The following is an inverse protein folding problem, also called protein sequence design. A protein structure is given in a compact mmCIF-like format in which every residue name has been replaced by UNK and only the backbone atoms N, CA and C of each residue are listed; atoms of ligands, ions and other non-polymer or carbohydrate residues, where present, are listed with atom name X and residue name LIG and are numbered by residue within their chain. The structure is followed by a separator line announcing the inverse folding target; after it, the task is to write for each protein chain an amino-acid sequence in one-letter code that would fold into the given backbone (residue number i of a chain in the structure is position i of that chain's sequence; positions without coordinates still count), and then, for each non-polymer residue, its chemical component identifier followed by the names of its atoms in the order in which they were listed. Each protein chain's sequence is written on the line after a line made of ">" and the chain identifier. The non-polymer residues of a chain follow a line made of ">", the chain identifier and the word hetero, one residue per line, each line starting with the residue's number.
data_IF_969011197219
#
_entry.id   IF_969011197219
#
_cell.length_a   1.000
_cell.length_b   1.000
_cell.length_c   1.000
_cell.angle_alpha   90.00
_cell.angle_beta   90.00
_cell.angle_gamma   90.00
#
_symmetry.space_group_name_H-M   'P 1'
#
loop_
_entity.id
_entity.type
_entity.pdbx_description
1 polymer ?
#
# COMPACT_ATOMS: atom_id res chain seq x y z
N UNK A 1 9.69 0.98 28.74
CA UNK A 1 8.97 0.10 28.27
C UNK A 1 8.25 0.43 27.14
N UNK A 2 9.40 -0.52 25.35
CA UNK A 2 8.89 0.37 24.31
C UNK A 2 7.47 -0.61 24.24
N UNK A 3 6.40 0.06 24.07
CA UNK A 3 4.87 -1.16 23.55
C UNK A 3 5.72 -1.42 22.23
N UNK A 4 5.42 -2.53 21.64
CA UNK A 4 6.39 -3.33 20.33
C UNK A 4 5.00 -2.64 20.01
N UNK A 5 4.46 -1.62 19.31
CA UNK A 5 3.62 -1.81 18.71
C UNK A 5 3.66 -2.61 17.05
N UNK A 6 2.94 -3.01 16.98
CA UNK A 6 3.20 -4.57 15.60
C UNK A 6 2.68 -3.67 14.42
N UNK A 7 4.12 -3.09 14.17
CA UNK A 7 3.52 -2.17 12.86
C UNK A 7 3.93 -2.93 11.41
N UNK A 8 2.68 -2.71 10.71
CA UNK A 8 1.71 -3.64 9.56
C UNK A 8 2.65 -3.08 8.65
N UNK A 9 3.76 -3.83 8.13
CA UNK A 9 4.46 -3.62 6.90
C UNK A 9 3.91 -3.89 5.33
N UNK A 10 3.83 -3.09 4.61
CA UNK A 10 3.50 -3.50 3.10
C UNK A 10 4.32 -4.50 2.91
N UNK A 11 3.56 -5.85 1.88
CA UNK A 11 4.18 -7.24 1.40
C UNK A 11 2.90 -7.38 0.42
N UNK A 12 3.10 -8.27 -0.27
CA UNK A 12 3.09 -8.36 -1.43
C UNK A 12 1.31 -9.19 -1.12
N UNK A 13 0.94 -9.61 0.43
CA UNK A 13 -0.13 -9.84 0.34
C UNK A 13 -0.97 -9.32 1.26
N UNK A 14 -0.76 -8.43 2.09
CA UNK A 14 -1.46 -7.65 3.02
C UNK A 14 -2.22 -6.08 2.44
N UNK A 15 -2.13 -5.66 1.31
CA UNK A 15 -2.64 -4.58 0.75
C UNK A 15 -3.81 -3.91 1.61
N UNK A 16 -5.16 -4.18 1.52
CA UNK A 16 -5.75 -3.77 2.08
C UNK A 16 -5.82 -3.85 3.88
N UNK A 17 -4.72 -4.52 4.56
CA UNK A 17 -4.23 -4.69 6.13
C UNK A 17 -3.70 -3.67 6.43
N UNK A 18 -2.54 -3.36 5.62
CA UNK A 18 -1.86 -2.22 5.47
C UNK A 18 -2.38 -0.65 5.37
N UNK A 19 -3.33 -0.62 4.53
CA UNK A 19 -3.95 0.69 3.88
C UNK A 19 -4.42 0.99 5.32
N UNK A 20 -5.20 0.51 6.24
CA UNK A 20 -6.34 1.27 7.06
C UNK A 20 -5.00 2.15 8.35
N UNK A 21 -4.12 1.47 8.77
CA UNK A 21 -3.01 2.57 9.46
C UNK A 21 -2.42 3.50 9.16
N UNK A 22 -2.16 2.76 7.16
CA UNK A 22 -1.44 4.36 7.12
C UNK A 22 -1.97 5.28 6.54
N UNK A 23 -3.13 4.94 6.42
CA UNK A 23 -4.62 6.33 5.93
C UNK A 23 -4.60 6.83 7.48
N UNK A 24 -4.53 6.12 8.51
CA UNK A 24 -4.91 6.73 10.08
C UNK A 24 -3.95 7.72 10.31
N UNK A 25 -2.63 7.38 10.28
CA UNK A 25 -1.09 7.70 10.24
C UNK A 25 -0.72 9.00 9.21
N UNK A 26 -1.45 9.46 7.96
CA UNK A 26 -1.33 10.38 7.35
C UNK A 26 -2.61 10.98 7.49
N UNK A 27 -3.86 10.44 7.51
CA UNK A 27 -4.36 11.89 8.26
C UNK A 27 -4.34 12.75 9.71
N UNK A 28 -3.38 11.79 10.46
CA UNK A 28 -2.77 12.56 11.51
C UNK A 28 -2.19 13.55 11.49
N UNK A 29 -1.27 13.31 10.10
CA UNK A 29 -0.10 14.10 9.61
C UNK A 29 -0.78 15.44 8.53
N UNK A 30 -2.32 15.23 8.09
CA UNK A 30 -2.57 15.82 7.69
C UNK A 30 -2.31 15.75 6.12
N UNK A 31 -1.76 14.57 5.57
CA UNK A 31 -1.40 14.55 4.27
C UNK A 31 -2.07 13.68 3.10
N UNK A 32 -2.69 12.88 3.87
CA UNK A 32 -4.27 12.27 3.36
C UNK A 32 -4.68 12.76 2.13
N UNK A 33 -5.29 14.20 2.22
CA UNK A 33 -5.95 14.45 1.09
C UNK A 33 -4.85 14.94 -0.15
N UNK A 34 -3.47 14.98 0.47
CA UNK A 34 -2.62 14.93 -0.56
C UNK A 34 -1.92 13.99 -1.49
N UNK A 35 -1.45 13.17 -0.90
CA UNK A 35 -1.80 11.77 -1.63
C UNK A 35 -2.16 11.18 -2.30
N UNK A 36 -3.54 11.04 -1.30
CA UNK A 36 -4.63 10.84 -2.67
C UNK A 36 -5.00 11.57 -3.72
N UNK A 37 -4.80 13.24 -4.04
CA UNK A 37 -4.53 13.65 -5.07
C UNK A 37 -5.93 14.64 -4.81
N UNK A 38 -6.56 14.13 -3.78
CA UNK A 38 -8.35 15.46 -3.01
C UNK A 38 -7.66 16.79 -3.06
N UNK A 39 -6.54 17.32 -2.93
CA UNK A 39 -6.24 18.74 -3.17
C UNK A 39 -4.68 18.91 -3.98
N UNK A 40 -4.85 20.07 -4.63
CA UNK A 40 -3.52 19.95 -5.54
C UNK A 40 -2.71 21.05 -4.99
N UNK A 41 -1.42 20.79 -5.53
CA UNK A 41 -0.91 22.12 -5.33
C UNK A 41 -1.17 23.69 -5.27
N UNK A 42 -1.10 24.13 -4.01
CA UNK A 42 -1.30 25.72 -4.47
C UNK A 42 0.09 26.34 -5.57
N UNK A 43 -0.61 27.59 -5.83
CA UNK A 43 0.17 28.10 -6.78
C UNK A 43 0.94 29.01 -6.13
N UNK A 44 2.48 28.90 -5.51
CA UNK A 44 3.52 29.94 -5.19
C UNK A 44 3.66 31.26 -5.34
N UNK A 45 3.20 31.81 -5.96
CA UNK A 45 2.72 33.37 -6.40
C UNK A 45 1.94 34.06 -5.72
N UNK A 46 0.90 33.00 -5.63
CA UNK A 46 -0.26 33.36 -5.33
C UNK A 46 -1.00 32.96 -3.36
N UNK A 47 0.35 31.71 -3.29
CA UNK A 47 -0.24 31.74 -2.28
C UNK A 47 1.02 30.81 -1.49
N UNK A 48 2.22 31.26 -1.26
CA UNK A 48 3.63 30.64 -1.02
C UNK A 48 3.07 29.96 0.28
N UNK A 49 3.00 30.38 1.10
CA UNK A 49 2.71 29.66 2.80
C UNK A 49 2.41 28.05 2.20
N UNK A 50 0.63 28.00 1.93
CA UNK A 50 0.59 27.05 1.46
C UNK A 50 0.56 26.43 0.72
N UNK A 51 1.65 26.62 -0.54
CA UNK A 51 2.36 25.92 -1.44
C UNK A 51 3.96 25.41 -0.47
N UNK A 52 3.88 25.77 0.42
CA UNK A 52 5.68 25.51 1.24
C UNK A 52 5.17 23.94 2.26
N UNK A 53 3.69 24.20 2.60
CA UNK A 53 2.99 23.82 3.29
C UNK A 53 2.95 22.02 2.82
N UNK A 54 2.16 22.36 1.72
CA UNK A 54 1.86 21.40 0.75
C UNK A 54 3.13 20.49 0.35
N UNK A 55 4.41 21.53 0.21
CA UNK A 55 5.65 20.11 0.02
C UNK A 55 5.42 19.68 1.22
N UNK A 56 6.05 20.54 2.05
CA UNK A 56 6.59 20.10 3.16
C UNK A 56 5.71 18.88 3.99
N UNK A 57 4.13 18.77 3.77
CA UNK A 57 3.27 17.40 4.00
C UNK A 57 3.23 15.76 2.83
N UNK A 58 3.69 16.25 1.81
CA UNK A 58 3.94 15.25 0.61
C UNK A 58 5.16 14.79 1.35
N UNK A 59 6.34 15.16 1.58
CA UNK A 59 7.49 14.93 2.02
C UNK A 59 7.54 14.02 3.53
N UNK A 60 6.56 14.86 4.02
CA UNK A 60 6.59 14.07 5.65
C UNK A 60 5.35 13.12 5.42
N UNK A 61 4.45 12.94 4.28
CA UNK A 61 3.64 11.36 4.17
C UNK A 61 4.52 10.54 3.12
N UNK A 62 5.76 10.92 2.13
CA UNK A 62 6.79 9.83 1.93
C UNK A 62 7.76 9.39 2.83
N UNK A 63 8.19 10.11 3.70
CA UNK A 63 8.79 9.36 5.64
C UNK A 63 7.86 8.69 5.71
N UNK A 64 6.75 8.76 6.02
CA UNK A 64 6.07 7.92 6.78
C UNK A 64 5.61 6.90 6.31
N UNK A 65 4.90 6.43 4.59
CA UNK A 65 5.17 5.65 3.85
C UNK A 65 5.71 4.70 3.58
N UNK A 66 7.33 5.10 3.46
CA UNK A 66 8.54 4.51 3.61
C UNK A 66 8.66 3.60 5.16
N UNK A 67 8.64 4.34 5.97
CA UNK A 67 8.70 3.56 7.20
C UNK A 67 8.30 2.35 7.16
N UNK A 68 6.62 2.13 6.42
CA UNK A 68 6.05 0.88 6.58
C UNK A 68 5.92 -0.13 5.19
N UNK A 69 7.25 0.30 4.80
CA UNK A 69 7.46 -0.73 3.90
C UNK A 69 8.56 -1.98 3.70
N UNK A 70 8.02 -3.22 3.81
CA UNK A 70 8.92 -4.27 3.49
C UNK A 70 9.92 -4.14 2.90
N UNK A 71 11.09 -5.00 3.25
CA UNK A 71 12.29 -5.16 2.23
C UNK A 71 12.72 -5.22 0.98
N UNK A 72 11.45 -6.18 0.64
CA UNK A 72 11.33 -6.30 -0.80
C UNK A 72 9.89 -5.51 -1.75
N UNK A 73 9.65 -4.71 -0.84
CA UNK A 73 8.92 -3.52 -1.38
C UNK A 73 9.63 -2.28 -1.23
N UNK A 74 10.44 -1.65 -0.88
CA UNK A 74 11.41 -1.17 -0.76
C UNK A 74 12.70 -1.10 -2.24
N UNK A 75 13.05 -2.06 -1.93
CA UNK A 75 13.78 -3.05 -3.52
C UNK A 75 13.02 -2.32 -4.58
N UNK A 76 11.81 -2.67 -4.53
CA UNK A 76 10.55 -2.22 -5.71
C UNK A 76 10.39 -1.24 -6.08
N UNK A 77 10.19 0.06 -4.97
CA UNK A 77 10.02 1.34 -4.75
C UNK A 77 11.65 1.84 -5.55
N UNK A 78 12.67 1.48 -4.88
CA UNK A 78 13.86 1.94 -4.84
C UNK A 78 14.04 1.62 -6.58
N UNK A 79 13.76 0.93 -7.47
CA UNK A 79 14.17 0.49 -8.81
C UNK A 79 12.94 1.22 -9.66
N UNK A 80 11.57 1.22 -9.20
CA UNK A 80 10.22 1.91 -9.60
C UNK A 80 10.16 3.18 -9.97
N UNK A 81 10.42 4.31 -8.84
CA UNK A 81 10.88 5.72 -8.56
C UNK A 81 11.84 6.11 -9.49
N UNK A 82 11.78 7.70 -10.55
CA UNK A 82 12.56 8.14 -10.73
C UNK A 82 13.33 8.81 -9.33
N UNK A 83 14.44 9.22 -9.70
CA UNK A 83 15.49 10.30 -8.92
C UNK A 83 14.34 11.47 -8.53
N UNK A 84 13.92 12.63 -9.30
CA UNK A 84 13.09 13.58 -9.28
C UNK A 84 11.40 13.11 -8.30
N UNK A 85 10.96 11.92 -8.68
CA UNK A 85 10.29 11.31 -7.87
C UNK A 85 10.50 10.98 -6.34
N UNK A 86 11.62 11.13 -5.78
CA UNK A 86 11.91 10.89 -4.34
C UNK A 86 11.31 11.63 -3.21
N UNK A 87 10.77 11.35 -2.29
CA UNK A 87 10.66 12.34 -1.20
C UNK A 87 8.83 13.19 -1.50
N UNK A 88 8.49 12.53 -3.03
CA UNK A 88 6.96 12.68 -3.42
C UNK A 88 6.22 11.60 -2.50
N UNK A 89 5.76 11.75 -1.67
CA UNK A 89 4.36 10.96 -0.65
C UNK A 89 3.16 10.55 -1.67
N UNK A 90 2.48 11.91 -2.67
CA UNK A 90 1.85 11.59 -3.82
C UNK A 90 1.96 10.71 -4.42
N UNK A 91 3.46 10.50 -5.63
CA UNK A 91 3.94 9.77 -6.67
C UNK A 91 4.61 8.12 -5.54
N UNK A 92 4.61 8.26 -4.70
CA UNK A 92 5.17 6.95 -4.03
C UNK A 92 3.45 5.80 -3.69
N UNK A 93 2.13 6.62 -3.22
CA UNK A 93 1.36 6.60 -3.05
C UNK A 93 0.87 6.04 -4.68
N UNK A 94 0.21 6.98 -5.54
CA UNK A 94 -0.02 6.37 -6.74
C UNK A 94 1.21 4.72 -7.30
N UNK A 95 2.25 4.30 -7.19
CA UNK A 95 2.99 3.33 -7.38
C UNK A 95 2.64 2.26 -6.83
N UNK A 96 2.53 2.59 -5.30
CA UNK A 96 1.90 1.26 -3.97
C UNK A 96 0.59 0.75 -4.34
N UNK A 97 -0.36 1.80 -4.43
CA UNK A 97 -1.47 1.43 -4.94
C UNK A 97 -1.69 0.91 -6.71
N UNK A 98 -0.80 1.18 -7.44
CA UNK A 98 -1.33 0.63 -9.02
C UNK A 98 -0.83 -0.93 -8.96
N UNK A 99 0.61 -0.83 -8.18
CA UNK A 99 0.89 -2.59 -7.70
C UNK A 99 -0.26 -3.36 -6.91
N UNK A 100 -0.27 -3.26 -6.11
CA UNK A 100 -0.79 -3.68 -5.05
C UNK A 100 -2.52 -3.83 -4.57
N UNK A 101 -3.28 -2.78 -5.14
CA UNK A 101 -4.51 -3.08 -5.03
C UNK A 101 -5.51 -3.85 -6.18
N UNK A 102 -4.70 -4.46 -6.95
CA UNK A 102 -5.38 -5.13 -7.82
C UNK A 102 -4.99 -6.83 -7.67
N UNK A 103 -3.83 -7.02 -6.59
CA UNK A 103 -3.64 -8.63 -6.63
C UNK A 103 -4.15 -9.03 -5.49
N UNK A 104 -4.87 -8.17 -4.62
CA UNK A 104 -5.25 -9.19 -3.45
C UNK A 104 -6.69 -10.06 -4.04
N UNK A 105 -7.34 -9.13 -4.78
CA UNK A 105 -8.25 -10.09 -5.53
C UNK A 105 -8.11 -11.51 -6.52
N UNK A 106 -6.98 -11.00 -6.86
CA UNK A 106 -6.02 -12.03 -7.72
C UNK A 106 -5.82 -13.29 -6.63
N UNK A 107 -5.13 -12.93 -5.60
CA UNK A 107 -4.72 -14.19 -4.52
C UNK A 107 -5.67 -14.55 -3.48
N UNK A 108 -6.68 -14.01 -3.27
CA UNK A 108 -8.17 -14.56 -2.87
C UNK A 108 -8.46 -15.04 -3.55
N UNK A 109 -8.74 -15.19 -4.75
CA UNK A 109 -9.49 -16.16 -6.07
C UNK A 109 -8.51 -17.16 -6.28
N UNK A 110 -7.04 -17.44 -6.31
CA UNK A 110 -6.17 -18.25 -6.02
C UNK A 110 -6.42 -19.17 -5.31
N UNK A 111 -6.36 -18.38 -3.87
CA UNK A 111 -6.35 -19.45 -2.50
C UNK A 111 -7.45 -19.86 -2.33
N UNK A 112 -8.73 -19.47 -2.46
CA UNK A 112 -9.67 -20.11 -2.95
C UNK A 112 -9.77 -21.32 -4.25
N UNK A 113 -8.92 -21.08 -4.75
CA UNK A 113 -9.50 -22.31 -5.92
C UNK A 113 -8.36 -23.56 -5.45
N UNK A 114 -7.25 -22.94 -4.69
CA UNK A 114 -6.43 -24.08 -4.63
C UNK A 114 -7.30 -24.85 -3.21
N UNK A 115 -7.66 -24.05 -2.44
CA UNK A 115 -8.56 -25.10 -1.62
C UNK A 115 -9.83 -25.58 -1.76
N UNK A 116 -10.84 -25.44 -2.99
CA UNK A 116 -11.39 -26.08 -3.81
C UNK A 116 -10.61 -27.16 -4.58
N UNK A 117 -9.23 -27.28 -4.85
CA UNK A 117 -8.71 -27.91 -5.55
C UNK A 117 -8.39 -29.06 -4.96
N UNK A 118 -7.95 -29.25 -3.66
CA UNK A 118 -7.47 -29.84 -2.24
C UNK A 118 -8.94 -30.88 -2.09
N UNK A 119 -10.18 -30.48 -1.97
CA UNK A 119 -11.55 -31.53 -1.90
C UNK A 119 -11.81 -32.64 -2.71
N UNK A 120 -11.31 -32.17 -4.25
CA UNK A 120 -11.98 -32.62 -5.03
C UNK A 120 -10.68 -34.26 -5.39
N UNK A 121 -9.71 -34.17 -4.66
CA UNK A 121 -8.74 -35.28 -4.29
C UNK A 121 -8.92 -36.57 -3.26
N UNK A 122 -10.42 -36.50 -2.52
CA UNK A 122 -10.66 -37.45 -1.91
C UNK A 122 -12.14 -37.97 -2.00
N UNK A 123 -12.72 -38.10 -3.28
CA UNK A 123 -13.60 -39.43 -2.83
C UNK A 123 -12.55 -40.44 -3.83
N UNK A 124 -12.96 -41.80 -2.56
CA UNK A 124 -12.64 -43.08 -2.58
C UNK A 124 -13.90 -43.80 -3.93
N UNK A 125 -13.49 -43.92 -4.98
CA UNK A 125 -14.57 -44.58 -5.88
C UNK A 125 -15.12 -45.45 -4.98
N UNK A 126 -16.53 -45.66 -4.53
CA UNK A 126 -17.03 -46.77 -4.54
C UNK A 126 -17.92 -47.59 -6.03
N UNK A 127 -16.97 -48.59 -6.31
CA UNK A 127 -17.53 -49.57 -7.18
C UNK A 127 -18.79 -49.92 -7.12
N UNK A 128 -19.52 -50.39 -7.96
CA UNK A 128 -20.89 -50.83 -7.62
C UNK A 128 -20.46 -52.79 -7.83
N UNK A 129 -21.10 -53.12 -6.99
CA UNK A 129 -21.34 -54.82 -7.01
C UNK A 129 -22.84 -55.30 -6.86
N UNK A 130 -23.51 -55.83 -7.27
CA UNK A 130 -24.57 -57.01 -7.71
C UNK A 130 -24.26 -57.79 -6.78
#
# INVERSE_FOLDING_TARGET
>A
MSSNETKVMLDNNNYTLWLIPIEAKLYKIKALNIVTGAVTCPDPEKDKDNARLFVKLNEDAYAEIVQHLSPEVLAYVSSSLSTDEKFNGFKLWQLLKAKFSGDEITSKTTALKNENDLDARQTPSRLPLV
#
